data_IF_282668685223
#
_entry.id   IF_282668685223
#
_cell.length_a   1.000
_cell.length_b   1.000
_cell.length_c   1.000
_cell.angle_alpha   90.00
_cell.angle_beta   90.00
_cell.angle_gamma   90.00
#
_symmetry.space_group_name_H-M   'P 1'
#
loop_
_entity.id
_entity.type
_entity.pdbx_description
1 polymer ?
#
# COMPACT_ATOMS: atom_id res chain seq x y z
N UNK A 1 24.91 -4.51 -18.85
CA UNK A 1 24.36 -4.64 -17.74
C UNK A 1 22.69 -3.84 -17.59
N UNK A 2 21.64 -5.04 -17.39
CA UNK A 2 20.52 -4.73 -17.27
C UNK A 2 20.60 -3.23 -16.26
N UNK A 3 20.08 -2.47 -16.59
CA UNK A 3 19.48 -1.14 -15.54
C UNK A 3 18.04 -1.53 -15.14
N UNK A 4 18.29 -1.49 -13.97
CA UNK A 4 17.04 -1.72 -13.14
C UNK A 4 15.38 -0.95 -13.50
N UNK A 5 14.56 -1.28 -13.89
CA UNK A 5 13.03 -1.29 -14.68
C UNK A 5 12.86 0.54 -14.11
N UNK A 6 13.04 0.82 -12.62
CA UNK A 6 12.79 1.98 -11.99
C UNK A 6 13.65 1.96 -10.84
N UNK A 7 13.96 3.25 -10.80
CA UNK A 7 14.88 3.73 -9.52
C UNK A 7 15.05 4.68 -8.76
N UNK A 8 14.15 4.44 -7.38
CA UNK A 8 13.42 6.13 -6.86
C UNK A 8 14.94 7.38 -6.42
N UNK A 9 14.75 8.26 -7.26
CA UNK A 9 15.79 9.59 -7.10
C UNK A 9 15.93 10.02 -6.04
N UNK A 10 14.68 9.92 -5.13
CA UNK A 10 15.11 10.42 -3.48
C UNK A 10 16.03 9.64 -2.29
N UNK A 11 15.99 8.07 -2.46
CA UNK A 11 15.87 7.50 -1.15
C UNK A 11 16.40 6.07 -1.96
N UNK A 12 16.20 6.00 -2.95
CA UNK A 12 16.86 4.56 -3.78
C UNK A 12 16.44 3.64 -3.40
N UNK A 13 14.93 3.39 -2.68
CA UNK A 13 14.22 2.89 -1.56
C UNK A 13 13.02 2.04 -2.23
N UNK A 14 12.52 2.22 -3.56
CA UNK A 14 11.93 1.84 -4.02
C UNK A 14 11.48 0.33 -3.64
N UNK A 15 9.89 -0.04 -3.05
CA UNK A 15 9.53 -1.22 -2.79
C UNK A 15 8.32 -1.31 -2.54
N UNK A 16 7.63 -2.49 -2.80
CA UNK A 16 6.48 -2.97 -2.60
C UNK A 16 5.76 -2.03 -3.33
N UNK A 17 5.69 -2.29 -4.54
CA UNK A 17 4.79 -1.76 -6.00
C UNK A 17 3.18 -2.24 -6.44
N UNK A 18 2.51 -1.05 -6.04
CA UNK A 18 1.25 -1.80 -7.21
C UNK A 18 1.54 -0.60 -8.15
N UNK A 19 1.18 -1.57 -9.55
CA UNK A 19 0.98 -0.66 -10.62
C UNK A 19 -0.47 -0.79 -11.04
N UNK A 20 -0.64 0.33 -11.52
CA UNK A 20 -2.11 0.86 -11.96
C UNK A 20 -2.54 1.74 -12.86
N UNK A 21 -3.61 1.24 -13.64
CA UNK A 21 -3.90 2.22 -14.75
C UNK A 21 -4.33 3.49 -14.06
N UNK A 22 -3.92 4.52 -14.48
CA UNK A 22 -4.38 5.96 -14.77
C UNK A 22 -5.59 5.98 -15.62
N UNK A 23 -7.10 6.11 -15.33
CA UNK A 23 -8.12 6.15 -16.30
C UNK A 23 -8.03 7.90 -16.90
N UNK A 24 -7.71 9.05 -15.99
CA UNK A 24 -7.76 10.54 -16.33
C UNK A 24 -6.78 10.72 -17.53
N UNK A 25 -5.19 10.15 -17.05
CA UNK A 25 -4.35 10.42 -17.81
C UNK A 25 -3.99 9.54 -18.63
N UNK A 26 -4.39 8.33 -18.55
CA UNK A 26 -3.95 7.26 -19.61
C UNK A 26 -2.80 6.74 -19.63
N UNK A 27 -2.37 6.54 -18.39
CA UNK A 27 -0.85 6.20 -17.98
C UNK A 27 -0.85 5.22 -17.41
N UNK A 28 0.04 4.26 -17.28
CA UNK A 28 0.34 3.50 -16.08
C UNK A 28 0.86 4.13 -14.84
N UNK A 29 0.78 3.85 -13.94
CA UNK A 29 1.37 4.30 -12.65
C UNK A 29 1.60 3.02 -11.06
N UNK A 30 2.79 3.86 -11.23
CA UNK A 30 3.34 2.42 -9.87
C UNK A 30 3.40 3.52 -8.98
N UNK A 31 2.98 2.96 -7.41
CA UNK A 31 2.78 3.41 -6.31
C UNK A 31 3.37 2.49 -5.54
N UNK A 32 4.36 3.20 -4.92
CA UNK A 32 4.98 2.16 -3.91
C UNK A 32 6.33 2.42 -2.47
N UNK A 33 6.45 1.70 -1.58
CA UNK A 33 6.52 2.39 -0.55
C UNK A 33 8.55 3.33 -0.32
N UNK A 34 8.07 4.54 -0.38
CA UNK A 34 9.62 5.11 -0.47
C UNK A 34 10.43 5.03 1.11
N UNK A 35 10.92 3.61 0.98
CA UNK A 35 12.13 3.35 1.55
C UNK A 35 13.17 4.19 1.74
N UNK A 36 13.37 4.58 2.75
CA UNK A 36 14.21 5.95 3.29
C UNK A 36 15.97 5.05 3.01
N UNK A 37 16.18 4.46 2.08
CA UNK A 37 17.51 3.21 1.90
C UNK A 37 18.93 3.93 2.36
N UNK A 38 19.11 5.41 1.99
CA UNK A 38 20.03 6.62 1.85
C UNK A 38 20.04 7.07 3.24
N UNK A 39 18.83 7.16 3.81
CA UNK A 39 18.64 8.38 4.96
C UNK A 39 18.99 7.56 5.95
N UNK A 40 20.42 8.55 6.71
CA UNK A 40 20.77 7.91 8.06
C UNK A 40 19.79 8.04 9.43
N UNK A 41 20.39 7.32 10.23
CA UNK A 41 19.32 6.50 11.19
C UNK A 41 19.37 5.38 12.20
N UNK A 42 19.16 5.74 13.60
CA UNK A 42 19.19 4.09 14.08
C UNK A 42 18.55 2.91 13.47
N UNK A 43 19.26 1.80 13.66
CA UNK A 43 18.19 0.45 13.62
C UNK A 43 17.34 0.50 12.09
N UNK A 44 16.32 0.47 12.61
CA UNK A 44 15.47 0.20 11.27
C UNK A 44 14.30 1.47 10.97
N UNK A 45 14.92 2.96 11.41
CA UNK A 45 14.59 3.93 11.19
C UNK A 45 14.19 3.91 9.53
N UNK A 46 14.77 3.53 8.74
CA UNK A 46 14.76 3.30 7.18
C UNK A 46 14.29 2.92 6.57
N UNK A 47 13.05 2.25 7.24
CA UNK A 47 11.77 1.78 6.81
C UNK A 47 10.61 2.43 7.27
N UNK A 48 10.50 2.97 8.11
CA UNK A 48 9.55 4.23 9.18
C UNK A 48 9.22 5.34 8.25
N UNK A 49 8.30 6.23 8.58
CA UNK A 49 8.32 7.56 8.51
C UNK A 49 7.90 7.65 6.68
N UNK A 50 7.35 6.36 6.33
CA UNK A 50 7.79 6.68 4.67
C UNK A 50 6.68 7.24 4.04
N UNK A 51 6.75 7.80 2.82
CA UNK A 51 5.66 7.97 2.05
C UNK A 51 5.23 6.86 1.20
N UNK A 52 4.43 6.95 0.23
CA UNK A 52 4.27 6.40 -0.92
C UNK A 52 4.38 7.27 -2.16
N UNK A 53 5.71 7.05 -2.66
CA UNK A 53 6.13 7.43 -4.08
C UNK A 53 5.47 6.79 -5.14
N UNK A 54 5.74 7.83 -6.24
CA UNK A 54 4.51 7.64 -7.40
C UNK A 54 5.91 7.71 -8.68
N UNK A 55 5.74 6.97 -9.65
CA UNK A 55 5.86 7.11 -11.13
C UNK A 55 5.20 6.71 -12.22
N UNK A 56 5.42 7.11 -13.65
CA UNK A 56 3.85 7.17 -14.18
C UNK A 56 5.31 6.64 -15.48
N UNK A 57 4.50 5.79 -16.63
CA UNK A 57 5.04 5.37 -17.54
C UNK A 57 3.69 5.45 -18.63
N UNK A 58 4.28 6.07 -19.62
CA UNK A 58 3.39 6.66 -20.80
C UNK A 58 3.41 5.39 -22.07
N UNK A 59 4.29 4.85 -21.86
CA UNK A 59 5.14 3.90 -23.17
C UNK A 59 4.88 2.30 -22.51
N UNK A 60 3.96 2.24 -21.84
CA UNK A 60 3.18 0.30 -21.40
C UNK A 60 4.33 -0.58 -20.67
N UNK A 61 5.19 0.77 -19.56
CA UNK A 61 5.86 0.40 -18.72
C UNK A 61 7.19 0.37 -18.08
N UNK A 62 7.78 0.67 -20.33
CA UNK A 62 9.21 0.91 -20.65
C UNK A 62 9.85 1.76 -20.10
N UNK A 63 9.35 3.26 -19.69
CA UNK A 63 10.18 3.93 -18.97
C UNK A 63 9.10 4.34 -17.79
N UNK A 64 9.59 4.91 -16.81
CA UNK A 64 9.27 5.24 -15.52
C UNK A 64 9.80 6.85 -15.34
N UNK A 65 8.76 7.85 -15.03
CA UNK A 65 9.16 9.24 -14.65
C UNK A 65 8.51 9.34 -12.93
N UNK A 66 9.68 9.69 -12.55
CA UNK A 66 8.97 10.11 -11.01
C UNK A 66 8.26 11.34 -10.81
N UNK A 67 7.21 11.32 -10.14
CA UNK A 67 6.51 12.21 -9.92
C UNK A 67 6.24 12.93 -8.81
N UNK A 68 7.06 11.87 -7.50
CA UNK A 68 6.58 12.65 -6.40
C UNK A 68 6.57 11.83 -5.13
N UNK A 69 5.74 12.17 -4.27
CA UNK A 69 4.70 11.35 -2.93
C UNK A 69 3.16 11.47 -3.29
N UNK A 70 2.68 10.52 -2.49
CA UNK A 70 1.34 11.01 -2.34
C UNK A 70 1.23 11.90 -1.37
N UNK A 71 -0.03 12.40 -1.41
CA UNK A 71 -0.52 13.60 -0.23
C UNK A 71 -1.62 13.47 0.50
N UNK A 72 -2.05 14.06 1.43
CA UNK A 72 -3.04 13.62 2.18
C UNK A 72 -3.36 12.55 2.72
N UNK A 73 -2.44 11.83 3.11
CA UNK A 73 -2.95 10.26 3.59
C UNK A 73 -2.80 10.60 5.18
N UNK A 74 -2.26 11.68 6.01
CA UNK A 74 -1.95 11.47 6.88
C UNK A 74 -3.98 12.25 7.40
N UNK A 75 -4.19 11.28 8.54
CA UNK A 75 -5.30 11.45 9.33
C UNK A 75 -5.68 12.62 10.77
N UNK A 76 -4.18 12.32 11.06
CA UNK A 76 -3.48 13.19 12.30
C UNK A 76 -2.47 14.06 12.42
N UNK A 77 -2.32 14.77 13.40
CA UNK A 77 -1.01 15.39 13.72
C UNK A 77 0.32 14.58 13.66
N UNK A 78 1.04 14.44 12.78
CA UNK A 78 2.52 14.34 13.15
C UNK A 78 3.19 13.99 11.69
N UNK A 79 4.30 12.61 11.47
CA UNK A 79 4.63 11.88 10.65
C UNK A 79 4.52 10.26 11.04
N UNK A 80 3.21 9.70 10.39
CA UNK A 80 3.24 8.44 9.93
C UNK A 80 4.37 7.78 8.96
N UNK A 81 3.81 6.38 8.79
CA UNK A 81 4.68 5.35 8.18
C UNK A 81 3.61 4.42 7.15
N UNK A 82 3.69 4.55 5.58
CA UNK A 82 2.63 3.57 4.69
C UNK A 82 3.85 2.85 4.01
N UNK A 83 3.35 2.18 4.24
CA UNK A 83 4.35 0.62 3.17
C UNK A 83 2.82 -0.30 2.63
N UNK A 84 3.52 -0.68 1.55
CA UNK A 84 2.69 -1.88 0.63
C UNK A 84 1.07 -1.50 0.38
N UNK A 85 1.88 -0.55 -0.19
CA UNK A 85 -0.16 0.21 -0.88
C UNK A 85 -0.45 -1.71 -2.08
N UNK A 86 -2.26 -1.42 -1.76
CA UNK A 86 -2.88 -2.30 -2.68
C UNK A 86 -3.31 -1.31 -3.61
N UNK A 87 -4.35 -1.10 -4.64
CA UNK A 87 -4.73 -0.19 -5.35
C UNK A 87 -5.65 -0.62 -6.28
N UNK A 88 -6.87 -1.19 -6.06
CA UNK A 88 -8.23 -1.34 -7.33
C UNK A 88 -8.87 -0.64 -7.41
N UNK A 89 -9.28 -0.42 -9.19
CA UNK A 89 -10.38 0.51 -9.30
C UNK A 89 -11.37 -0.25 -9.56
N UNK A 90 -12.65 0.24 -9.10
CA UNK A 90 -14.04 -0.07 -8.71
C UNK A 90 -15.08 0.85 -8.95
N UNK A 91 -16.19 0.68 -9.96
CA UNK A 91 -17.37 1.15 -9.89
C UNK A 91 -17.18 2.92 -9.77
N UNK A 92 -16.06 3.29 -10.79
CA UNK A 92 -15.98 4.72 -10.41
C UNK A 92 -14.82 5.35 -9.98
N UNK A 93 -14.38 4.45 -8.96
CA UNK A 93 -13.31 4.89 -7.63
C UNK A 93 -12.20 4.14 -8.04
N UNK A 94 -11.27 4.92 -7.39
CA UNK A 94 -9.79 3.53 -6.64
C UNK A 94 -10.80 3.89 -5.16
N UNK A 95 -9.91 2.16 -4.74
CA UNK A 95 -9.86 2.22 -3.59
C UNK A 95 -8.37 1.83 -3.52
N UNK A 96 -7.77 2.46 -2.52
CA UNK A 96 -6.34 1.67 -2.06
C UNK A 96 -6.47 1.38 -0.50
N UNK A 97 -5.60 0.09 0.17
CA UNK A 97 -5.28 -0.20 1.11
C UNK A 97 -4.00 -0.67 1.53
N UNK A 98 -3.78 0.39 2.59
CA UNK A 98 -2.24 0.47 2.59
C UNK A 98 -1.81 0.23 4.53
N UNK A 99 -0.66 -0.37 4.13
CA UNK A 99 -0.49 -0.78 5.78
C UNK A 99 -0.15 0.73 6.89
N UNK A 100 -0.80 0.79 7.37
CA UNK A 100 -0.50 2.15 8.27
C UNK A 100 0.61 2.03 9.97
N UNK A 101 1.63 2.39 10.15
CA UNK A 101 2.40 2.76 11.55
C UNK A 101 2.22 3.90 12.28
N UNK A 102 1.74 4.32 13.03
CA UNK A 102 1.89 5.48 13.92
C UNK A 102 3.36 5.52 14.30
N UNK A 103 3.50 7.06 13.91
CA UNK A 103 4.81 7.61 14.19
C UNK A 103 6.01 7.48 13.13
N UNK A 104 7.40 7.31 13.78
CA UNK A 104 8.62 7.38 12.66
C UNK A 104 9.23 6.24 14.21
N UNK A 105 8.75 4.92 14.50
CA UNK A 105 9.94 4.31 15.65
C UNK A 105 10.81 4.05 14.58
N UNK A 106 12.27 3.44 15.35
CA UNK A 106 13.58 2.97 15.33
C UNK A 106 13.69 1.16 14.97
N UNK A 107 12.09 0.86 15.44
CA UNK A 107 12.04 -0.48 15.80
C UNK A 107 10.80 -1.48 15.28
N UNK A 108 10.50 -2.65 15.18
CA UNK A 108 8.89 -3.03 15.00
C UNK A 108 8.28 -3.30 15.59
N UNK A 109 8.45 -2.12 16.85
CA UNK A 109 6.97 -2.06 17.78
C UNK A 109 5.87 -1.42 17.56
N UNK A 110 6.06 -0.83 16.56
CA UNK A 110 4.73 -0.07 15.86
C UNK A 110 3.47 -0.74 15.57
N UNK A 111 2.48 -0.72 16.36
CA UNK A 111 1.64 -1.06 15.60
C UNK A 111 0.58 -0.97 14.18
N UNK A 112 0.51 -2.08 13.67
CA UNK A 112 0.18 -1.54 12.09
C UNK A 112 -1.25 -2.54 12.11
N UNK A 113 -1.63 -1.71 10.90
CA UNK A 113 -2.94 -1.78 10.60
C UNK A 113 -2.95 -1.39 8.86
N UNK A 114 -4.25 -1.72 8.74
CA UNK A 114 -4.58 -1.73 7.34
C UNK A 114 -5.39 -0.66 7.40
N UNK A 115 -5.18 0.69 6.56
CA UNK A 115 -6.09 1.71 6.55
C UNK A 115 -6.82 1.71 4.95
N UNK A 116 -7.98 1.90 4.71
CA UNK A 116 -8.52 2.15 3.60
C UNK A 116 -9.24 3.59 2.91
N UNK A 117 -8.21 3.81 1.79
CA UNK A 117 -8.86 5.33 1.32
C UNK A 117 -9.65 4.87 -0.36
N UNK A 118 -10.39 6.37 -0.50
CA UNK A 118 -11.00 6.29 -1.77
C UNK A 118 -10.40 7.41 -2.74
N UNK A 119 -10.02 7.54 -4.16
CA UNK A 119 -9.80 8.67 -4.35
C UNK A 119 -10.39 8.31 -6.22
N UNK A 120 -10.72 9.66 -7.16
CA UNK A 120 -11.10 9.65 -7.66
C UNK A 120 -9.90 9.74 -8.96
N UNK A 121 -8.81 10.16 -9.21
CA UNK A 121 -7.81 10.22 -10.00
C UNK A 121 -6.37 10.21 -9.51
N UNK A 122 -6.26 8.98 -8.50
CA UNK A 122 -4.94 8.27 -7.88
C UNK A 122 -4.04 9.49 -7.21
N UNK A 123 -4.79 11.14 -7.01
CA UNK A 123 -3.67 11.88 -6.48
C UNK A 123 -4.42 12.75 -5.04
N UNK A 124 -5.76 12.48 -5.02
CA UNK A 124 -6.24 13.18 -4.13
C UNK A 124 -6.96 12.33 -3.20
N UNK A 125 -6.59 11.67 -2.13
CA UNK A 125 -6.93 10.35 -1.31
C UNK A 125 -8.01 10.82 -0.07
N UNK A 126 -9.09 10.34 -0.04
CA UNK A 126 -10.08 10.40 1.44
C UNK A 126 -10.01 9.35 1.82
N UNK A 127 -9.85 9.67 3.50
CA UNK A 127 -9.60 8.66 4.15
C UNK A 127 -11.21 7.97 4.44
N UNK A 128 -11.04 6.56 4.28
CA UNK A 128 -12.44 5.94 4.43
C UNK A 128 -12.60 5.41 5.93
N UNK A 129 -11.37 4.75 6.32
CA UNK A 129 -11.59 3.59 7.85
C UNK A 129 -10.24 2.77 7.91
N UNK A 130 -10.14 2.46 9.47
CA UNK A 130 -9.25 1.76 9.56
C UNK A 130 -9.83 0.29 9.53
N UNK A 131 -9.13 -0.53 8.78
CA UNK A 131 -9.76 -1.66 9.28
C UNK A 131 -9.98 -3.01 10.42
N UNK A 132 -10.99 -3.19 10.84
CA UNK A 132 -11.43 -3.99 11.90
C UNK A 132 -11.47 -5.34 11.65
N UNK A 133 -10.30 -5.87 11.38
CA UNK A 133 -10.44 -7.11 10.64
C UNK A 133 -9.32 -8.10 11.68
N UNK A 134 -8.71 -7.64 12.32
CA UNK A 134 -7.72 -8.01 13.17
C UNK A 134 -7.56 -7.08 14.78
N UNK A 135 -7.04 -7.49 15.88
CA UNK A 135 -6.59 -6.79 16.74
C UNK A 135 -5.11 -7.67 16.78
N UNK A 136 -4.28 -7.40 16.25
CA UNK A 136 -2.77 -8.16 15.95
C UNK A 136 -1.89 -7.34 15.10
N UNK A 137 -1.03 -7.39 14.48
CA UNK A 137 -0.66 -6.42 13.44
C UNK A 137 -0.50 -7.17 12.15
N UNK A 138 -1.52 -6.24 11.39
CA UNK A 138 -1.50 -6.76 9.84
C UNK A 138 -0.90 -5.83 8.81
N UNK A 139 -0.58 -6.33 7.85
CA UNK A 139 0.37 -5.89 6.76
C UNK A 139 0.26 -6.26 5.55
N UNK A 140 0.50 -5.43 4.77
CA UNK A 140 0.74 -6.08 2.88
C UNK A 140 -0.51 -6.58 2.62
N UNK A 141 -1.86 -5.62 2.14
CA UNK A 141 -3.00 -5.72 1.57
C UNK A 141 -2.79 -6.14 0.02
N UNK A 142 -3.85 -7.40 -0.69
CA UNK A 142 -3.91 -7.58 -1.71
C UNK A 142 -5.56 -8.12 -1.48
N UNK A 143 -6.08 -7.38 -2.88
CA UNK A 143 -7.35 -7.33 -2.88
C UNK A 143 -7.77 -8.23 -4.43
N UNK A 144 -8.78 -8.85 -4.31
CA UNK A 144 -9.10 -10.05 -5.54
C UNK A 144 -10.77 -9.66 -5.65
N UNK A 145 -11.54 -9.38 -7.19
CA UNK A 145 -12.86 -9.67 -7.27
C UNK A 145 -13.37 -10.78 -7.40
N UNK A 146 -14.07 -11.50 -7.07
CA UNK A 146 -13.84 -13.25 -7.23
C UNK A 146 -15.10 -13.50 -7.94
N UNK A 147 -15.31 -14.60 -8.60
CA UNK A 147 -16.16 -15.06 -9.30
C UNK A 147 -17.64 -14.85 -9.07
N UNK A 148 -17.90 -15.14 -7.69
CA UNK A 148 -19.50 -14.47 -7.50
C UNK A 148 -19.82 -13.09 -7.31
N UNK A 149 -19.05 -11.95 -7.51
CA UNK A 149 -19.11 -10.88 -6.82
C UNK A 149 -18.50 -10.51 -5.87
N UNK A 150 -18.35 -10.96 -4.88
CA UNK A 150 -17.76 -10.71 -3.58
C UNK A 150 -16.19 -10.33 -3.74
N UNK A 151 -15.36 -9.47 -2.84
CA UNK A 151 -13.74 -9.52 -2.82
C UNK A 151 -13.61 -9.71 -1.97
N UNK A 152 -11.91 -10.41 -2.28
CA UNK A 152 -11.36 -10.95 -0.97
C UNK A 152 -10.12 -10.09 -0.58
N UNK A 153 -9.87 -10.20 0.18
CA UNK A 153 -8.33 -9.31 0.76
C UNK A 153 -7.90 -10.75 1.32
N UNK A 154 -6.53 -10.50 0.67
CA UNK A 154 -5.27 -11.73 1.47
C UNK A 154 -4.26 -10.21 2.29
N UNK A 155 -3.68 -10.88 3.70
CA UNK A 155 -3.19 -9.98 4.06
C UNK A 155 -2.06 -10.76 5.17
N UNK A 156 -1.13 -10.38 5.66
CA UNK A 156 0.12 -10.80 6.47
C UNK A 156 -0.35 -10.42 7.93
N UNK A 157 -0.17 -11.99 8.31
CA UNK A 157 -0.59 -11.44 10.11
C UNK A 157 0.34 -12.09 10.79
N UNK A 158 1.21 -12.31 11.99
CA UNK A 158 2.28 -13.17 12.13
C UNK A 158 2.86 -13.46 10.88
N UNK A 159 3.20 -14.82 10.71
CA UNK A 159 4.08 -15.73 9.82
C UNK A 159 3.24 -16.27 9.21
N UNK A 160 1.85 -16.11 8.86
CA UNK A 160 1.02 -16.52 7.75
C UNK A 160 0.23 -15.23 6.97
N UNK A 161 -0.62 -16.39 6.15
CA UNK A 161 -1.69 -15.19 4.78
C UNK A 161 -2.77 -15.72 5.94
N UNK A 162 -3.58 -14.34 5.82
CA UNK A 162 -4.97 -14.26 6.62
C UNK A 162 -5.61 -13.80 5.43
N UNK A 163 -7.66 -14.04 5.38
CA UNK A 163 -8.00 -13.28 4.94
C UNK A 163 -9.00 -12.83 5.06
N UNK A 164 -9.92 -11.93 4.37
CA UNK A 164 -11.44 -11.13 5.12
C UNK A 164 -12.06 -11.24 3.86
N UNK A 165 -13.33 -10.93 3.74
CA UNK A 165 -14.21 -10.81 2.72
C UNK A 165 -15.14 -9.52 2.62
N UNK A 166 -15.13 -8.93 1.47
CA UNK A 166 -15.99 -7.78 1.59
C UNK A 166 -17.25 -7.61 0.10
N UNK A 167 -18.50 -7.43 0.49
CA UNK A 167 -19.41 -7.23 -0.29
C UNK A 167 -18.99 -5.69 -1.76
N UNK A 168 -18.90 -4.78 -0.63
CA UNK A 168 -18.94 -3.64 -0.96
C UNK A 168 -17.41 -2.55 -1.14
N UNK A 169 -16.21 -3.27 -0.64
CA UNK A 169 -15.07 -2.53 -0.63
C UNK A 169 -14.81 -1.80 0.42
N UNK A 170 -15.84 -1.65 1.65
CA UNK A 170 -15.88 -0.60 2.79
C UNK A 170 -15.57 -1.64 3.95
N UNK A 171 -16.89 -2.32 4.04
CA UNK A 171 -17.41 -3.76 5.22
C UNK A 171 -16.62 -4.63 5.00
N UNK A 172 -15.41 -5.19 5.62
CA UNK A 172 -14.65 -6.38 5.70
C UNK A 172 -14.65 -7.47 7.01
N UNK A 173 -15.06 -8.58 6.56
CA UNK A 173 -15.42 -9.37 7.54
C UNK A 173 -13.95 -10.47 7.47
N UNK A 174 -13.39 -10.59 8.35
CA UNK A 174 -12.19 -11.84 8.96
C UNK A 174 -12.52 -13.20 8.42
N UNK A 175 -12.14 -14.01 7.64
CA UNK A 175 -12.29 -15.44 7.61
C UNK A 175 -11.18 -16.25 8.35
N UNK A 176 -10.06 -15.53 8.68
CA UNK A 176 -8.60 -16.13 9.36
C UNK A 176 -7.35 -16.95 8.44
N UNK A 177 -6.94 -17.85 9.06
CA UNK A 177 -5.90 -17.97 8.18
C UNK A 177 -5.86 -18.99 7.55
N UNK A 178 -5.45 -18.77 6.03
CA UNK A 178 -5.66 -19.57 4.28
C UNK A 178 -4.32 -19.98 3.97
N UNK A 179 -3.20 -19.37 4.56
CA UNK A 179 -2.22 -20.28 4.31
C UNK A 179 -1.30 -20.31 5.37
N UNK A 180 -0.70 -21.40 6.22
CA UNK A 180 0.03 -21.67 7.40
C UNK A 180 0.86 -22.12 6.51
N UNK A 181 1.73 -23.07 7.44
CA UNK A 181 2.73 -23.90 7.30
C UNK A 181 2.19 -25.13 6.80
N UNK A 182 3.14 -25.68 6.35
CA UNK A 182 2.62 -27.24 5.98
C UNK A 182 3.46 -28.25 7.14
N UNK A 183 2.52 -28.62 8.21
CA UNK A 183 3.14 -30.03 8.87
C UNK A 183 3.54 -30.90 8.13
#
# INVERSE_FOLDING_TARGET
>A
MKSPLFRDPIYDGAADPVVIWNRQTKEWWMIYTNRRATQEGPKFGWVHGTDLGVASSSDGGSTWVYRGTLEGLETEWGRNTFWAPEVIWHEGLYHMYVTYVHGVPEDWTGKARIRHYTSPDLIRWEFQSTLGISEENVIDACVYRLPNGTFRMWFKQWNHTYAAESKDLYDWQPIGPVITERN
#
